data_IF_540412222321
#
_entry.id   IF_540412222321
#
_cell.length_a   1.000
_cell.length_b   1.000
_cell.length_c   1.000
_cell.angle_alpha   90.00
_cell.angle_beta   90.00
_cell.angle_gamma   90.00
#
_symmetry.space_group_name_H-M   'P 1'
#
loop_
_entity.id
_entity.type
_entity.pdbx_description
1 polymer ?
#
# COMPACT_ATOMS: atom_id res chain seq x y z
N UNK A 1 -10.65 18.19 4.43
CA UNK A 1 -9.66 18.65 5.37
C UNK A 1 -8.27 19.07 4.08
N UNK A 2 -7.25 19.41 4.97
CA UNK A 2 -6.43 19.83 3.63
C UNK A 2 -4.85 19.38 3.72
N UNK A 3 -4.66 18.19 5.03
CA UNK A 3 -3.87 17.26 5.23
C UNK A 3 -4.15 15.45 4.93
N UNK A 4 -3.67 14.56 4.62
CA UNK A 4 -3.36 13.05 4.63
C UNK A 4 -2.29 12.60 5.34
N UNK A 5 -2.92 11.21 5.89
CA UNK A 5 -1.61 10.29 6.66
C UNK A 5 -1.80 9.41 5.33
N UNK A 6 -0.39 8.44 4.67
CA UNK A 6 -0.25 7.73 4.39
C UNK A 6 0.55 6.48 4.71
N UNK A 7 -0.59 5.46 4.52
CA UNK A 7 0.06 4.07 5.57
C UNK A 7 -0.09 3.19 3.99
N UNK A 8 0.79 2.30 3.80
CA UNK A 8 1.36 1.24 2.62
C UNK A 8 1.93 0.58 3.33
N UNK A 9 0.84 -1.28 2.65
CA UNK A 9 0.93 -2.37 2.65
C UNK A 9 2.50 -2.76 1.91
N UNK A 10 3.87 -2.65 1.74
CA UNK A 10 4.17 -3.05 0.73
C UNK A 10 4.12 -4.30 -0.28
N UNK A 11 3.63 -5.45 0.67
CA UNK A 11 3.82 -6.62 0.47
C UNK A 11 2.20 -6.50 -0.55
N UNK A 12 1.25 -5.87 -0.06
CA UNK A 12 0.03 -6.61 -0.74
C UNK A 12 0.20 -5.41 -2.57
N UNK A 13 0.37 -4.44 -2.30
CA UNK A 13 0.25 -3.35 -3.56
C UNK A 13 1.66 -3.81 -4.20
N UNK A 14 2.63 -4.24 -3.50
CA UNK A 14 3.94 -4.72 -4.22
C UNK A 14 3.24 -6.27 -5.63
N UNK A 15 3.06 -7.35 -4.86
CA UNK A 15 2.41 -8.09 -5.12
C UNK A 15 1.29 -7.88 -6.05
N UNK A 16 0.11 -7.23 -6.03
CA UNK A 16 -0.89 -7.30 -7.15
C UNK A 16 -0.67 -6.33 -8.07
N UNK A 17 0.43 -5.37 -7.93
CA UNK A 17 1.23 -4.05 -9.18
C UNK A 17 2.01 -5.83 -10.26
N UNK A 18 2.37 -6.57 -8.97
CA UNK A 18 3.08 -7.48 -10.18
C UNK A 18 2.20 -8.12 -11.18
N UNK A 19 1.17 -8.77 -10.33
CA UNK A 19 -0.08 -9.62 -11.18
C UNK A 19 -0.20 -8.66 -12.57
N UNK A 20 -1.02 -7.04 -11.71
CA UNK A 20 -1.66 -6.42 -12.89
C UNK A 20 -1.11 -5.69 -14.05
N UNK A 21 0.08 -5.70 -13.93
CA UNK A 21 1.43 -5.56 -15.00
C UNK A 21 1.49 -6.35 -16.03
N UNK A 22 1.45 -8.04 -15.47
CA UNK A 22 1.94 -9.08 -16.37
C UNK A 22 0.31 -9.04 -17.43
N UNK A 23 -0.80 -9.24 -16.61
CA UNK A 23 -2.32 -8.88 -17.70
C UNK A 23 -2.21 -7.84 -18.44
N UNK A 24 -1.70 -6.80 -18.26
CA UNK A 24 -1.17 -5.77 -19.26
C UNK A 24 -0.53 -5.58 -19.86
N UNK A 25 0.59 -6.67 -20.15
CA UNK A 25 1.00 -7.07 -20.82
C UNK A 25 0.95 -8.80 -21.65
N UNK A 26 -0.05 -9.05 -21.40
CA UNK A 26 -0.50 -10.84 -21.59
C UNK A 26 0.35 -11.83 -21.37
N UNK A 27 0.92 -11.52 -19.92
CA UNK A 27 2.54 -12.50 -19.95
C UNK A 27 1.17 -13.86 -19.70
N UNK A 28 2.38 -15.09 -20.28
CA UNK A 28 1.54 -16.39 -19.86
C UNK A 28 1.22 -16.82 -18.48
N UNK A 29 0.31 -17.53 -18.13
CA UNK A 29 0.32 -18.28 -17.02
C UNK A 29 1.27 -19.42 -16.86
N UNK A 30 1.80 -19.31 -15.68
CA UNK A 30 2.76 -20.17 -15.07
C UNK A 30 2.44 -21.69 -15.45
N UNK A 31 2.87 -22.82 -15.73
CA UNK A 31 2.57 -24.40 -15.74
C UNK A 31 2.04 -24.79 -14.50
N UNK A 32 2.33 -24.01 -13.53
CA UNK A 32 1.95 -24.42 -11.82
C UNK A 32 0.71 -24.00 -11.27
N UNK A 33 -0.51 -23.43 -12.06
CA UNK A 33 -1.75 -23.09 -11.85
C UNK A 33 -1.35 -21.60 -11.28
N UNK A 34 -0.39 -20.95 -11.05
CA UNK A 34 -0.58 -19.34 -10.17
C UNK A 34 -1.07 -18.45 -11.46
N UNK A 35 -1.07 -16.80 -10.60
CA UNK A 35 -0.80 -16.04 -11.46
C UNK A 35 -0.25 -16.17 -12.22
N UNK A 36 -0.13 -14.88 -13.18
CA UNK A 36 1.45 -14.52 -13.92
C UNK A 36 1.89 -13.05 -12.97
N UNK A 37 3.10 -12.85 -13.11
CA UNK A 37 3.81 -11.89 -12.03
C UNK A 37 4.77 -11.09 -12.74
N UNK A 38 4.93 -10.09 -13.24
CA UNK A 38 5.40 -9.48 -13.72
C UNK A 38 6.71 -8.81 -12.62
N UNK A 39 7.69 -9.53 -12.51
CA UNK A 39 8.82 -9.33 -11.57
C UNK A 39 9.65 -8.09 -11.88
N UNK A 40 9.61 -7.25 -13.17
CA UNK A 40 10.54 -6.57 -13.94
C UNK A 40 9.63 -5.07 -13.22
N UNK A 41 8.42 -5.10 -13.16
CA UNK A 41 7.54 -4.50 -12.44
C UNK A 41 8.02 -3.50 -10.87
N UNK A 42 8.11 -2.15 -10.88
CA UNK A 42 8.93 -1.80 -9.64
C UNK A 42 7.84 -0.65 -9.33
N UNK A 43 7.63 -0.08 -8.19
CA UNK A 43 7.15 1.07 -7.63
C UNK A 43 7.94 2.13 -7.73
N UNK A 44 7.96 3.68 -8.01
CA UNK A 44 8.33 4.59 -7.85
C UNK A 44 7.55 5.28 -6.64
N UNK A 45 8.28 5.17 -5.53
CA UNK A 45 7.27 5.19 -4.05
C UNK A 45 7.22 7.17 -4.23
N UNK A 46 8.01 7.70 -4.83
CA UNK A 46 7.83 9.79 -4.96
C UNK A 46 6.76 9.24 -5.74
N UNK A 47 6.40 9.32 -6.85
CA UNK A 47 5.41 8.69 -7.89
C UNK A 47 3.75 8.22 -7.14
N UNK A 48 4.09 7.21 -6.35
CA UNK A 48 3.18 6.43 -5.27
C UNK A 48 2.31 7.59 -4.47
N UNK A 49 3.65 8.54 -3.66
CA UNK A 49 3.04 9.75 -2.84
C UNK A 49 2.13 10.66 -3.44
N UNK A 50 2.68 10.99 -4.79
CA UNK A 50 1.87 12.17 -5.30
C UNK A 50 0.98 11.77 -5.75
N UNK A 51 0.75 10.53 -6.37
CA UNK A 51 -0.76 10.13 -7.26
C UNK A 51 -1.50 9.96 -5.42
N UNK A 52 -1.46 9.21 -4.47
CA UNK A 52 -1.94 8.98 -3.81
C UNK A 52 -2.46 10.18 -3.20
N UNK A 53 -1.77 11.20 -2.46
CA UNK A 53 -2.11 12.36 -2.00
C UNK A 53 -3.08 13.24 -2.66
N UNK A 54 -3.44 13.15 -3.86
CA UNK A 54 -4.51 13.79 -4.78
C UNK A 54 -4.14 15.13 -4.22
N UNK A 55 -2.91 15.93 -4.47
CA UNK A 55 -2.46 17.54 -3.56
C UNK A 55 -2.92 17.82 -2.20
N UNK A 56 -2.97 16.76 -1.87
CA UNK A 56 -3.65 17.11 -0.19
C UNK A 56 -1.79 17.18 0.63
N UNK A 57 -1.51 18.13 1.01
CA UNK A 57 -0.27 18.00 2.66
C UNK A 57 -0.25 16.53 2.78
N UNK A 58 1.23 16.28 2.79
CA UNK A 58 1.38 14.34 3.31
C UNK A 58 1.86 15.01 4.90
N UNK A 59 0.66 14.96 5.40
CA UNK A 59 1.82 15.08 6.87
C UNK A 59 2.46 13.98 7.66
N UNK A 60 1.91 12.55 7.07
CA UNK A 60 2.66 11.30 7.40
C UNK A 60 2.66 10.33 6.36
N UNK A 61 3.76 9.58 5.95
CA UNK A 61 4.06 8.60 4.98
C UNK A 61 4.76 7.26 5.88
N UNK A 62 3.69 6.50 5.85
CA UNK A 62 4.60 4.71 6.22
C UNK A 62 4.14 3.55 5.91
N UNK A 63 5.39 2.73 5.49
CA UNK A 63 5.76 1.97 4.71
C UNK A 63 6.22 0.65 5.63
N UNK A 64 5.03 0.06 5.46
CA UNK A 64 5.45 -1.46 6.29
C UNK A 64 5.54 -2.78 5.16
N UNK A 65 6.46 -3.67 5.53
CA UNK A 65 6.67 -4.65 4.73
C UNK A 65 7.82 -5.39 5.23
N UNK A 66 7.88 -6.92 5.06
CA UNK A 66 8.71 -8.22 5.61
C UNK A 66 9.96 -8.16 4.55
N UNK A 67 11.24 -8.13 5.07
CA UNK A 67 12.45 -8.45 4.33
C UNK A 67 12.22 -9.80 3.63
N UNK A 68 12.40 -10.02 2.13
CA UNK A 68 13.03 -11.07 1.64
C UNK A 68 14.62 -10.34 1.34
N UNK A 69 15.19 -11.39 0.94
CA UNK A 69 16.63 -11.02 1.42
C UNK A 69 17.47 -9.75 1.12
N UNK A 70 18.30 -9.68 2.43
CA UNK A 70 19.32 -9.14 2.64
C UNK A 70 19.66 -7.42 1.60
N UNK A 71 18.90 -7.41 0.88
CA UNK A 71 19.15 -6.06 0.11
C UNK A 71 18.36 -4.57 0.31
N UNK A 72 18.70 -3.50 1.20
CA UNK A 72 17.77 -2.66 1.92
C UNK A 72 17.80 -1.41 0.75
N UNK A 73 18.39 -1.66 -0.45
CA UNK A 73 17.78 -0.76 -1.45
C UNK A 73 16.60 -0.09 -1.79
N UNK A 74 15.64 -0.66 -1.59
CA UNK A 74 13.97 -0.58 -1.71
C UNK A 74 13.41 0.30 -0.61
N UNK A 75 14.05 0.11 0.70
CA UNK A 75 13.47 0.61 2.32
C UNK A 75 14.21 1.69 2.14
N UNK A 76 15.59 2.19 1.46
CA UNK A 76 16.41 3.44 1.67
C UNK A 76 15.84 4.46 0.54
N UNK A 77 14.97 3.77 -0.81
CA UNK A 77 14.33 4.56 -1.51
C UNK A 77 13.27 5.13 -0.55
N UNK A 78 12.68 4.53 -0.49
CA UNK A 78 11.22 5.03 0.50
C UNK A 78 11.51 5.85 0.96
N UNK A 79 12.72 5.51 2.53
CA UNK A 79 13.39 6.81 3.10
C UNK A 79 13.48 8.05 2.44
N UNK A 80 13.98 7.76 1.37
CA UNK A 80 14.14 9.33 1.10
C UNK A 80 13.52 10.04 0.17
N UNK A 81 12.33 9.52 -0.01
CA UNK A 81 10.68 9.74 -0.23
C UNK A 81 10.09 10.02 0.75
N UNK A 82 10.73 10.24 1.83
CA UNK A 82 9.86 10.58 2.81
C UNK A 82 9.41 9.41 3.49
N UNK A 83 9.48 8.37 3.71
CA UNK A 83 8.45 7.46 4.54
C UNK A 83 9.00 7.19 5.19
N UNK A 84 8.52 7.04 6.62
CA UNK A 84 8.68 6.38 8.19
C UNK A 84 8.63 5.07 7.68
N UNK A 85 9.91 3.92 7.76
CA UNK A 85 9.81 2.90 6.86
C UNK A 85 10.03 1.84 8.00
N UNK A 86 9.04 0.51 7.96
CA UNK A 86 9.09 -0.76 9.33
C UNK A 86 9.32 -1.46 8.32
N UNK A 87 10.41 -1.84 8.52
CA UNK A 87 10.88 -3.46 8.22
C UNK A 87 10.93 -4.63 9.42
N UNK A 88 9.93 -5.61 9.13
CA UNK A 88 10.43 -6.98 9.48
C UNK A 88 11.01 -8.17 8.82
N UNK A 89 11.82 -8.71 9.71
CA UNK A 89 12.40 -9.75 9.21
C UNK A 89 11.71 -11.05 9.22
N UNK A 90 11.50 -11.45 8.56
CA UNK A 90 11.38 -13.24 8.31
C UNK A 90 11.69 -13.90 8.52
N UNK A 91 11.69 -14.75 9.92
CA UNK A 91 11.99 -16.12 10.56
C UNK A 91 11.17 -17.11 9.98
N UNK A 92 11.74 -18.01 10.43
CA UNK A 92 11.03 -19.55 9.41
C UNK A 92 10.19 -19.82 9.92
N UNK A 93 9.49 -19.30 10.73
CA UNK A 93 8.05 -19.91 11.60
C UNK A 93 6.66 -18.77 11.58
N UNK A 94 6.10 -18.41 10.74
CA UNK A 94 5.01 -17.83 10.41
C UNK A 94 4.48 -16.26 11.19
N UNK A 95 5.43 -15.36 10.62
CA UNK A 95 5.41 -14.19 11.33
C UNK A 95 4.84 -13.20 10.42
N UNK A 96 3.78 -13.64 9.07
CA UNK A 96 3.30 -12.43 8.36
C UNK A 96 2.18 -11.43 9.36
N UNK A 97 1.43 -12.48 10.09
CA UNK A 97 1.00 -11.57 11.16
C UNK A 97 1.20 -10.58 11.91
N UNK A 98 2.96 -11.06 12.08
CA UNK A 98 3.38 -9.34 13.27
C UNK A 98 3.35 -7.97 12.31
N UNK A 99 3.92 -8.47 10.68
CA UNK A 99 3.80 -7.31 10.29
C UNK A 99 2.84 -6.14 10.13
N UNK A 100 1.23 -6.73 9.75
CA UNK A 100 -0.09 -6.42 9.75
C UNK A 100 -0.42 -5.48 11.34
N UNK A 101 0.17 -6.58 12.36
CA UNK A 101 -0.20 -6.11 13.31
C UNK A 101 0.96 -4.77 13.74
N UNK A 102 1.85 -4.72 13.63
CA UNK A 102 2.59 -3.51 13.83
C UNK A 102 2.42 -2.52 12.94
N UNK A 103 1.65 -2.57 11.91
CA UNK A 103 1.40 -1.07 11.02
C UNK A 103 -0.01 -0.93 11.62
N UNK A 104 -1.32 -1.90 11.87
CA UNK A 104 -2.27 -1.10 12.65
C UNK A 104 -1.79 -0.86 13.67
N UNK A 105 -0.84 -1.04 14.84
CA UNK A 105 -0.33 -0.09 15.96
C UNK A 105 0.18 0.80 15.36
N UNK A 106 1.32 1.21 14.30
CA UNK A 106 1.87 2.66 14.11
C UNK A 106 0.69 3.04 13.76
N UNK A 107 -0.34 2.78 12.57
CA UNK A 107 -1.42 3.74 12.64
C UNK A 107 -2.32 3.94 13.27
N UNK A 108 -2.98 3.28 14.50
CA UNK A 108 -3.48 4.27 15.81
C UNK A 108 -2.82 4.73 16.85
N UNK A 109 -1.83 4.13 16.71
CA UNK A 109 -0.43 5.41 17.43
C UNK A 109 -0.67 7.06 16.76
N UNK A 110 -0.68 6.67 15.51
CA UNK A 110 -0.73 8.37 15.09
C UNK A 110 -1.87 8.82 14.56
N UNK A 111 -3.08 8.39 14.64
CA UNK A 111 -4.43 8.49 14.52
C UNK A 111 -4.84 9.05 15.68
N UNK A 112 -4.03 8.54 17.45
CA UNK A 112 -4.28 8.60 18.44
C UNK A 112 -3.82 10.05 19.01
N UNK A 113 -2.30 10.14 18.35
CA UNK A 113 -1.56 10.96 18.88
C UNK A 113 -1.64 12.69 17.70
N UNK A 114 -2.05 12.64 16.82
CA UNK A 114 -2.54 13.69 15.93
C UNK A 114 -3.73 13.62 15.74
N UNK A 115 -4.48 15.56 15.16
CA UNK A 115 -5.49 16.08 14.97
C UNK A 115 -6.09 15.32 13.34
N UNK A 116 -6.91 15.20 13.56
CA UNK A 116 -8.04 14.80 12.22
C UNK A 116 -7.44 15.17 10.92
N UNK A 117 -7.54 13.84 9.95
CA UNK A 117 -6.76 14.27 8.40
C UNK A 117 -7.39 13.14 7.79
N UNK A 118 -7.36 13.10 6.50
CA UNK A 118 -7.65 12.14 5.94
C UNK A 118 -6.59 11.08 5.95
N UNK A 119 -7.31 9.89 6.68
CA UNK A 119 -6.51 8.17 6.46
C UNK A 119 -6.27 7.67 4.97
N UNK A 120 -5.17 6.99 4.38
CA UNK A 120 -5.31 7.07 3.74
C UNK A 120 -4.38 5.23 3.63
N UNK A 121 -5.25 4.25 3.36
CA UNK A 121 -4.74 2.81 3.85
C UNK A 121 -4.62 2.12 2.02
N UNK A 122 -3.37 2.31 1.84
CA UNK A 122 -2.60 1.27 0.37
C UNK A 122 -2.86 -0.28 0.65
N UNK A 123 -3.99 -0.79 0.81
CA UNK A 123 -4.28 -2.25 0.98
C UNK A 123 -5.03 -2.66 0.76
N UNK A 124 -5.64 -4.15 0.23
CA UNK A 124 -6.57 -4.83 0.06
C UNK A 124 -7.34 -5.69 1.13
N UNK A 125 -6.33 -5.54 1.99
CA UNK A 125 -6.48 -6.77 3.04
C UNK A 125 -7.75 -6.17 4.35
N UNK A 126 -8.78 -7.22 4.69
CA UNK A 126 -9.71 -6.87 5.68
C UNK A 126 -8.80 -6.57 6.87
N UNK A 127 -7.57 -6.71 7.42
CA UNK A 127 -6.85 -6.97 8.26
C UNK A 127 -6.46 -5.50 9.14
N UNK A 128 -6.58 -4.21 8.26
CA UNK A 128 -6.65 -2.99 8.08
C UNK A 128 -8.08 -2.34 8.85
N UNK A 129 -8.70 -2.73 8.59
CA UNK A 129 -10.26 -2.87 8.90
C UNK A 129 -10.54 -2.09 10.78
N UNK A 130 -9.63 -2.25 11.48
CA UNK A 130 -9.92 -1.86 12.83
C UNK A 130 -8.91 -0.77 12.88
N UNK A 131 -8.20 -0.42 12.15
CA UNK A 131 -6.87 0.78 12.25
C UNK A 131 -8.09 2.22 11.55
N UNK A 132 -9.00 1.65 10.41
CA UNK A 132 -10.19 2.52 9.90
C UNK A 132 -11.26 3.03 10.79
N UNK A 133 -11.86 1.67 11.74
CA UNK A 133 -12.72 1.85 12.90
C UNK A 133 -12.28 3.13 13.91
N UNK A 134 -11.19 3.04 14.27
CA UNK A 134 -10.57 3.72 14.86
C UNK A 134 -10.56 5.59 14.55
N UNK A 135 -9.92 5.35 13.24
CA UNK A 135 -9.67 6.63 12.65
C UNK A 135 -11.08 7.44 12.09
N UNK A 136 -12.20 6.49 12.01
CA UNK A 136 -13.50 7.18 12.10
C UNK A 136 -14.32 7.43 13.28
N UNK A 137 -13.89 6.74 14.16
CA UNK A 137 -14.10 7.12 15.81
C UNK A 137 -13.31 8.26 16.53
N UNK A 138 -12.56 8.70 15.64
CA UNK A 138 -11.70 9.97 15.60
C UNK A 138 -11.83 11.20 15.07
N UNK A 139 -12.89 11.05 14.13
CA UNK A 139 -13.53 11.96 12.83
C UNK A 139 -12.57 12.04 11.70
N UNK A 140 -11.73 11.04 11.71
CA UNK A 140 -10.60 11.25 10.52
C UNK A 140 -11.70 11.07 9.51
N UNK A 141 -11.54 11.05 8.09
CA UNK A 141 -12.04 10.77 6.54
C UNK A 141 -11.09 9.60 6.34
N UNK A 142 -11.74 8.40 5.99
CA UNK A 142 -10.95 7.26 5.68
C UNK A 142 -10.88 6.73 4.21
N UNK A 143 -10.02 6.79 3.45
CA UNK A 143 -9.61 5.77 2.05
C UNK A 143 -9.12 4.63 2.09
N UNK A 144 -9.23 3.76 1.05
CA UNK A 144 -8.87 2.55 0.87
C UNK A 144 -8.46 2.52 -0.54
N UNK A 145 -6.90 2.64 -0.86
CA UNK A 145 -6.29 2.24 -2.21
C UNK A 145 -5.88 1.04 -2.57
N UNK A 146 -6.50 0.28 -3.40
CA UNK A 146 -6.00 -1.22 -3.32
C UNK A 146 -6.70 -1.42 -5.09
N UNK A 147 -5.49 -2.13 -5.70
CA UNK A 147 -5.85 -3.18 -6.50
C UNK A 147 -7.02 -3.70 -6.78
N UNK A 148 -8.04 -3.75 -7.92
CA UNK A 148 -9.16 -4.21 -7.65
C UNK A 148 -9.30 -6.18 -7.51
N UNK A 149 -8.08 -6.66 -8.10
CA UNK A 149 -8.19 -8.08 -7.81
C UNK A 149 -7.95 -8.38 -5.80
N UNK A 150 -7.41 -7.25 -5.16
CA UNK A 150 -7.15 -7.66 -3.95
C UNK A 150 -8.13 -7.73 -2.77
N UNK A 151 -8.85 -6.48 -3.98
CA UNK A 151 -10.43 -6.04 -2.59
C UNK A 151 -11.48 -7.36 -2.88
N UNK A 152 -10.88 -8.58 -3.48
CA UNK A 152 -11.50 -9.63 -3.39
C UNK A 152 -13.46 -9.07 -3.36
N UNK A 153 -14.16 -11.09 -3.83
CA UNK A 153 -16.04 -10.80 -3.66
C UNK A 153 -16.40 -10.29 -1.95
N UNK A 154 -15.71 -9.93 -1.79
CA UNK A 154 -16.05 -10.05 -0.23
C UNK A 154 -16.91 -8.19 -0.39
N UNK A 155 -18.03 -7.80 -0.02
CA UNK A 155 -18.86 -6.76 0.24
C UNK A 155 -17.54 -5.70 1.56
N UNK A 156 -16.92 -5.31 0.64
CA UNK A 156 -15.62 -3.90 1.50
C UNK A 156 -16.52 -3.28 2.68
N UNK A 157 -16.38 -3.34 3.85
CA UNK A 157 -17.29 -2.90 5.08
C UNK A 157 -17.61 -1.50 4.53
N UNK A 158 -18.95 -1.21 5.04
CA UNK A 158 -18.75 0.20 4.98
C UNK A 158 -18.72 1.02 6.11
N UNK A 159 -17.81 0.52 6.95
CA UNK A 159 -16.45 1.57 7.66
C UNK A 159 -15.66 2.34 6.27
N UNK A 160 -15.34 1.92 5.23
CA UNK A 160 -14.46 2.66 4.95
C UNK A 160 -15.27 4.11 4.00
N UNK A 161 -14.75 5.16 3.96
CA UNK A 161 -15.72 6.12 3.28
C UNK A 161 -15.38 6.32 1.70
N UNK A 162 -14.86 6.00 1.32
CA UNK A 162 -13.84 5.84 -0.13
C UNK A 162 -13.30 4.69 -0.35
N UNK A 163 -13.22 3.79 -1.17
CA UNK A 163 -12.57 3.13 -1.91
C UNK A 163 -11.90 3.31 -3.36
N UNK A 164 -10.89 3.46 -3.61
CA UNK A 164 -10.46 3.56 -4.77
C UNK A 164 -9.33 2.86 -5.89
N UNK A 165 -10.19 2.45 -7.00
CA UNK A 165 -8.99 1.51 -7.47
C UNK A 165 -7.70 2.01 -7.67
N UNK A 166 -6.53 1.37 -7.37
CA UNK A 166 -5.07 1.41 -8.24
C UNK A 166 -4.85 1.31 -9.47
N UNK A 167 -5.64 0.60 -9.86
CA UNK A 167 -5.53 -0.29 -11.32
C UNK A 167 -5.21 0.71 -12.75
N UNK A 168 -6.11 2.07 -12.37
CA UNK A 168 -5.77 3.10 -13.36
C UNK A 168 -4.27 3.44 -13.23
N UNK A 169 -3.69 3.72 -12.14
CA UNK A 169 -2.70 4.25 -11.70
C UNK A 169 -1.17 3.49 -11.73
N UNK A 170 -1.23 2.48 -12.14
CA UNK A 170 -0.09 1.29 -12.60
C UNK A 170 1.10 1.91 -13.39
N UNK A 171 0.65 3.02 -13.97
CA UNK A 171 1.72 3.38 -15.57
C UNK A 171 2.47 4.33 -14.61
N UNK A 172 1.60 5.27 -13.86
CA UNK A 172 2.01 6.22 -13.44
C UNK A 172 2.62 6.21 -12.21
N UNK A 173 2.45 5.24 -11.22
CA UNK A 173 3.69 4.96 -10.28
C UNK A 173 4.81 3.75 -10.22
N UNK A 174 4.57 3.85 -11.76
CA UNK A 174 5.64 2.80 -12.37
C UNK A 174 7.24 3.20 -12.05
N UNK A 175 8.26 2.81 -11.78
CA UNK A 175 10.02 2.95 -11.63
C UNK A 175 9.87 3.10 -12.97
N UNK A 176 10.55 4.20 -13.86
CA UNK A 176 11.30 4.34 -14.98
C UNK A 176 10.14 4.40 -16.29
N UNK A 177 8.68 4.36 -15.70
CA UNK A 177 7.86 4.62 -16.38
C UNK A 177 7.33 6.10 -17.50
N UNK A 178 7.48 5.95 -18.46
CA UNK A 178 7.24 7.07 -19.75
C UNK A 178 8.70 7.86 -20.08
N UNK A 179 9.78 7.12 -21.24
CA UNK A 179 9.88 7.92 -21.95
C UNK A 179 8.76 7.92 -23.49
N UNK A 180 8.51 8.80 -22.74
CA UNK A 180 7.33 9.28 -24.30
C UNK A 180 8.78 9.93 -25.19
N UNK A 181 8.26 8.68 -26.64
CA UNK A 181 9.14 8.89 -27.44
C UNK A 181 8.13 10.17 -28.12
#
# INVERSE_FOLDING_TARGET
>A
MEDCVIIVDNSNIWIEGMKHSAKLKHMPEPLDGKEACDYSWRIDFGKLLNVVAEGLTIRKAILVGSRPPKNDSLWNAAKIKGFEVIVQDRNSQNKEKAVDTKLVAKGVQTICTTGPAVLKVLSGDSDFLPLIEVANERGWETEMWAFTSALGSSSMPSSVMRIEPMDPHIKEIQYGGLKTD
#
